data_IF_547946772094
#
_entry.id   IF_547946772094
#
_cell.length_a   1.000
_cell.length_b   1.000
_cell.length_c   1.000
_cell.angle_alpha   90.00
_cell.angle_beta   90.00
_cell.angle_gamma   90.00
#
_symmetry.space_group_name_H-M   'P 1'
#
loop_
_entity.id
_entity.type
_entity.pdbx_description
1 polymer ?
#
# COMPACT_ATOMS: atom_id res chain seq x y z
N UNK A 1 -7.54 -20.11 -0.40
CA UNK A 1 -8.07 -18.49 0.10
C UNK A 1 -9.11 -18.51 -1.08
N UNK A 2 -10.02 -17.68 -0.58
CA UNK A 2 -11.40 -17.39 -1.20
C UNK A 2 -11.16 -16.08 -2.10
N UNK A 3 -11.43 -16.15 -3.44
CA UNK A 3 -11.04 -15.07 -4.49
C UNK A 3 -10.98 -13.83 -3.75
N UNK A 4 -12.70 -13.31 -3.46
CA UNK A 4 -13.08 -12.41 -2.52
C UNK A 4 -12.26 -11.81 -1.14
N UNK A 5 -11.49 -12.48 -0.89
CA UNK A 5 -10.38 -12.22 0.49
C UNK A 5 -9.14 -11.44 0.26
N UNK A 6 -9.07 -12.65 -1.17
CA UNK A 6 -7.93 -11.93 -1.91
C UNK A 6 -7.63 -10.71 -2.70
N UNK A 7 -9.22 -10.59 -3.41
CA UNK A 7 -9.11 -8.69 -3.28
C UNK A 7 -8.91 -8.01 -2.74
N UNK A 8 -10.23 -8.19 -1.49
CA UNK A 8 -10.42 -7.37 -0.54
C UNK A 8 -9.06 -6.91 0.12
N UNK A 9 -7.69 -8.08 0.64
CA UNK A 9 -6.78 -7.43 1.24
C UNK A 9 -5.72 -6.40 0.20
N UNK A 10 -6.62 -6.20 -1.13
CA UNK A 10 -5.81 -5.73 -2.10
C UNK A 10 -6.08 -4.40 -2.14
N UNK A 11 -7.29 -4.04 -2.09
CA UNK A 11 -7.98 -2.93 -1.43
C UNK A 11 -7.84 -2.00 -0.33
N UNK A 12 -8.21 -0.70 -0.28
CA UNK A 12 -8.43 0.18 1.18
C UNK A 12 -9.96 0.42 1.43
N UNK A 13 -10.55 -1.09 1.35
CA UNK A 13 -12.15 -1.41 1.71
C UNK A 13 -13.12 -0.14 1.32
N UNK A 14 -12.64 0.55 0.34
CA UNK A 14 -13.39 1.48 -0.87
C UNK A 14 -14.38 1.09 -2.13
N UNK A 15 -15.75 0.97 -1.90
CA UNK A 15 -16.37 0.14 -2.87
C UNK A 15 -15.98 0.27 -3.91
N UNK A 16 -15.70 1.51 -4.93
CA UNK A 16 -15.16 1.74 -5.87
C UNK A 16 -13.37 0.75 -6.16
N UNK A 17 -12.93 1.08 -5.26
CA UNK A 17 -11.76 -0.20 -5.40
C UNK A 17 -12.11 -1.69 -5.92
N UNK A 18 -13.07 -2.56 -4.90
CA UNK A 18 -13.82 -3.53 -5.41
C UNK A 18 -14.88 -3.60 -6.82
N UNK A 19 -15.09 -2.23 -7.33
CA UNK A 19 -15.46 -1.78 -8.68
C UNK A 19 -14.49 -1.97 -9.59
N UNK A 20 -13.27 -1.36 -9.49
CA UNK A 20 -12.52 -1.19 -10.54
C UNK A 20 -11.83 -2.45 -10.65
N UNK A 21 -11.41 -3.31 -9.31
CA UNK A 21 -10.84 -4.43 -9.26
C UNK A 21 -11.40 -5.86 -10.49
N UNK A 22 -12.57 -5.86 -10.07
CA UNK A 22 -13.77 -6.96 -10.47
C UNK A 22 -13.57 -6.20 -11.96
N UNK A 23 -13.74 -5.28 -12.37
CA UNK A 23 -13.88 -4.67 -13.46
C UNK A 23 -12.65 -5.44 -14.57
N UNK A 24 -11.47 -5.03 -13.87
CA UNK A 24 -10.15 -5.12 -14.22
C UNK A 24 -10.32 -7.00 -14.63
N UNK A 25 -11.11 -7.45 -13.76
CA UNK A 25 -10.88 -9.37 -13.98
C UNK A 25 -11.60 -9.41 -15.00
N UNK A 26 -12.30 -8.97 -15.18
CA UNK A 26 -14.14 -9.20 -16.03
C UNK A 26 -13.58 -8.83 -17.65
N UNK A 27 -12.84 -7.97 -17.47
CA UNK A 27 -12.00 -7.68 -18.80
C UNK A 27 -10.88 -8.70 -19.04
N UNK A 28 -10.25 -8.91 -18.29
CA UNK A 28 -9.18 -9.98 -18.55
C UNK A 28 -10.10 -11.00 -19.07
N UNK A 29 -10.82 -11.99 -18.67
CA UNK A 29 -11.88 -12.69 -18.38
C UNK A 29 -12.44 -13.26 -19.45
N UNK A 30 -13.25 -11.75 -20.37
CA UNK A 30 -14.09 -11.73 -21.78
C UNK A 30 -12.44 -11.67 -22.80
N UNK A 31 -11.71 -11.16 -22.72
CA UNK A 31 -10.40 -11.27 -23.69
C UNK A 31 -9.85 -12.82 -23.59
N UNK A 32 -9.77 -13.27 -22.77
CA UNK A 32 -9.27 -14.70 -22.74
C UNK A 32 -10.52 -15.94 -23.58
N UNK A 33 -11.84 -15.75 -23.33
CA UNK A 33 -12.72 -16.22 -23.87
C UNK A 33 -13.52 -17.11 -22.31
N UNK A 34 -13.28 -16.63 -21.12
CA UNK A 34 -13.59 -17.36 -19.88
C UNK A 34 -14.91 -16.91 -19.54
N UNK A 35 -16.16 -17.62 -19.46
CA UNK A 35 -17.07 -17.03 -18.74
C UNK A 35 -17.04 -16.69 -17.52
N UNK A 36 -16.15 -17.07 -16.76
CA UNK A 36 -15.99 -16.93 -15.43
C UNK A 36 -14.70 -16.10 -14.56
N UNK A 37 -14.57 -15.42 -13.92
CA UNK A 37 -13.53 -14.61 -12.99
C UNK A 37 -12.53 -16.20 -11.81
N UNK A 38 -11.68 -16.18 -12.65
CA UNK A 38 -10.51 -17.30 -11.87
C UNK A 38 -9.80 -16.82 -11.23
N UNK A 39 -8.73 -17.96 -10.40
CA UNK A 39 -7.17 -17.23 -9.56
C UNK A 39 -6.85 -16.50 -10.10
N UNK A 40 -6.45 -17.39 -11.87
CA UNK A 40 -5.21 -16.74 -12.12
C UNK A 40 -5.42 -15.40 -12.79
N UNK A 41 -6.76 -15.10 -13.16
CA UNK A 41 -7.12 -14.05 -13.59
C UNK A 41 -6.75 -12.84 -12.97
N UNK A 42 -7.46 -13.29 -11.39
CA UNK A 42 -7.32 -12.34 -10.20
C UNK A 42 -5.96 -11.82 -9.94
N UNK A 43 -5.01 -12.56 -9.91
CA UNK A 43 -3.48 -12.62 -10.30
C UNK A 43 -3.17 -11.94 -11.27
N UNK A 44 -3.45 -11.63 -12.60
CA UNK A 44 -3.19 -11.09 -13.19
C UNK A 44 -3.99 -10.01 -13.50
N UNK A 45 -4.71 -9.09 -12.86
CA UNK A 45 -5.40 -7.85 -12.82
C UNK A 45 -4.69 -7.38 -11.55
N UNK A 46 -3.62 -8.35 -10.40
CA UNK A 46 -3.13 -7.43 -9.55
C UNK A 46 -2.42 -6.10 -10.21
N UNK A 47 -1.55 -6.26 -11.20
CA UNK A 47 -0.62 -5.69 -11.44
C UNK A 47 -1.23 -4.09 -11.96
N UNK A 48 -2.51 -3.86 -13.15
CA UNK A 48 -3.22 -3.08 -13.33
C UNK A 48 -3.43 -2.56 -11.83
N UNK A 49 -4.47 -3.22 -11.12
CA UNK A 49 -4.96 -2.65 -9.88
C UNK A 49 -4.07 -1.77 -9.14
N UNK A 50 -2.80 -2.61 -8.67
CA UNK A 50 -1.65 -1.95 -7.84
C UNK A 50 -1.15 -0.62 -9.26
N UNK A 51 -1.35 -0.20 -9.97
CA UNK A 51 -0.90 0.87 -10.48
C UNK A 51 -2.04 1.94 -10.43
N UNK A 52 -3.59 1.69 -10.54
CA UNK A 52 -4.73 2.25 -10.08
C UNK A 52 -4.40 3.01 -8.93
N UNK A 53 -4.30 1.98 -8.31
CA UNK A 53 -4.40 2.50 -6.45
C UNK A 53 -3.75 3.10 -5.56
N UNK A 54 -2.01 2.86 -6.69
CA UNK A 54 -0.80 3.82 -6.39
C UNK A 54 -1.12 4.90 -7.24
N UNK A 55 -1.40 5.49 -8.50
CA UNK A 55 -2.41 6.78 -8.44
C UNK A 55 -3.76 7.50 -7.79
N UNK A 56 -4.06 6.61 -7.43
CA UNK A 56 -5.20 7.13 -6.37
C UNK A 56 -4.42 7.84 -5.30
N UNK A 57 -3.40 6.55 -4.58
CA UNK A 57 -3.21 7.41 -3.25
C UNK A 57 -1.85 8.56 -3.53
N UNK A 58 -1.12 8.57 -4.86
CA UNK A 58 -0.43 9.55 -5.10
C UNK A 58 -1.25 10.93 -5.26
N UNK A 59 -2.26 10.98 -6.00
CA UNK A 59 -3.27 12.28 -5.93
C UNK A 59 -3.94 12.57 -4.65
N UNK A 60 -4.47 11.96 -3.76
CA UNK A 60 -4.81 11.96 -2.59
C UNK A 60 -4.13 12.76 -1.27
N UNK A 61 -2.64 12.46 -1.54
CA UNK A 61 -2.05 12.21 -0.89
C UNK A 61 -0.57 13.84 -0.99
N UNK A 62 -0.91 13.92 -2.44
CA UNK A 62 0.24 14.92 -2.78
C UNK A 62 0.03 16.51 -2.10
N UNK A 63 -1.55 16.87 -1.33
CA UNK A 63 -1.83 18.07 -1.10
C UNK A 63 -0.90 18.05 0.47
N UNK A 64 -0.51 17.24 0.99
CA UNK A 64 0.23 16.86 2.45
C UNK A 64 1.68 16.62 2.09
N UNK A 65 1.59 15.90 1.24
CA UNK A 65 3.23 15.35 1.08
C UNK A 65 3.81 15.65 -0.52
N UNK A 66 4.02 16.77 -1.53
CA UNK A 66 4.13 16.72 -2.87
C UNK A 66 5.28 16.34 -2.87
N UNK A 67 6.62 15.95 -2.13
CA UNK A 67 7.53 15.07 -2.65
C UNK A 67 7.15 13.27 -2.67
N UNK A 68 6.12 13.11 -2.50
CA UNK A 68 5.33 11.21 -2.68
C UNK A 68 6.28 10.49 -3.49
N UNK A 69 6.57 11.28 -4.30
CA UNK A 69 7.05 10.35 -5.74
C UNK A 69 8.50 10.01 -4.78
N UNK A 70 9.31 10.87 -4.47
CA UNK A 70 10.75 10.99 -3.65
C UNK A 70 10.59 9.86 -2.72
N UNK A 71 9.64 9.40 -1.83
CA UNK A 71 9.17 8.69 -0.79
C UNK A 71 8.55 7.67 -1.31
N UNK A 72 7.83 7.42 -2.02
CA UNK A 72 7.67 6.03 -2.90
C UNK A 72 9.01 5.48 -3.60
N UNK A 73 9.81 6.21 -4.12
CA UNK A 73 11.14 5.87 -4.54
C UNK A 73 11.69 5.35 -3.60
N UNK A 74 12.09 5.78 -2.59
CA UNK A 74 12.57 5.77 -0.97
C UNK A 74 12.36 3.79 -0.75
N UNK A 75 10.89 4.21 -0.48
CA UNK A 75 10.54 2.74 -0.30
C UNK A 75 10.49 1.19 -1.09
N UNK A 76 10.52 1.87 -2.66
CA UNK A 76 10.58 0.63 -3.38
C UNK A 76 12.24 -0.01 -3.52
N UNK A 77 13.07 0.92 -3.16
CA UNK A 77 14.46 0.99 -3.32
C UNK A 77 15.27 0.08 -2.15
N UNK A 78 14.42 0.09 -0.57
CA UNK A 78 14.50 -0.32 -0.12
C UNK A 78 14.39 -2.34 0.08
N UNK A 79 13.38 -2.56 -0.89
CA UNK A 79 13.33 -3.54 -1.45
C UNK A 79 12.52 -4.73 -0.66
N UNK A 80 12.28 -4.25 0.73
CA UNK A 80 11.73 -5.05 1.89
C UNK A 80 10.12 -4.61 1.68
N UNK A 81 9.44 -5.59 2.01
CA UNK A 81 7.81 -5.14 2.48
C UNK A 81 7.80 -4.81 4.02
N UNK A 82 8.48 -5.16 4.38
CA UNK A 82 8.62 -5.63 5.82
C UNK A 82 9.77 -4.70 7.20
N UNK A 83 10.06 -3.63 7.46
CA UNK A 83 11.21 -3.57 7.99
C UNK A 83 10.93 -2.43 8.92
N UNK A 84 11.95 -1.82 9.58
CA UNK A 84 11.64 -0.95 10.92
C UNK A 84 11.54 0.76 10.30
N UNK A 85 10.74 1.38 10.82
CA UNK A 85 10.99 2.90 10.79
C UNK A 85 11.91 3.55 10.38
N UNK A 86 13.06 2.94 11.33
CA UNK A 86 14.42 3.55 11.19
C UNK A 86 15.27 3.54 9.92
N UNK A 87 15.12 2.03 9.50
CA UNK A 87 15.42 2.39 7.86
C UNK A 87 14.95 2.96 7.19
N UNK A 88 13.82 3.79 6.74
CA UNK A 88 13.16 4.57 6.11
C UNK A 88 13.87 5.88 6.45
N UNK A 89 13.81 6.18 7.91
CA UNK A 89 14.57 7.62 8.17
C UNK A 89 16.11 7.49 7.96
N UNK A 90 16.68 6.92 7.84
CA UNK A 90 18.43 6.49 7.63
C UNK A 90 18.49 7.10 6.15
N UNK A 91 17.22 6.21 5.22
CA UNK A 91 17.48 6.11 3.83
C UNK A 91 16.92 7.93 2.67
N UNK A 92 15.95 7.92 3.69
CA UNK A 92 15.38 9.01 3.40
C UNK A 92 15.98 10.61 3.35
N UNK A 93 16.85 10.34 4.76
CA UNK A 93 16.93 12.05 5.48
C UNK A 93 18.57 11.88 4.80
N UNK A 94 19.36 10.45 4.50
CA UNK A 94 20.33 10.61 4.10
C UNK A 94 20.11 11.14 2.35
N UNK A 95 19.41 10.82 2.15
CA UNK A 95 19.49 10.93 0.61
C UNK A 95 18.63 12.49 -0.04
N UNK A 96 17.58 13.00 1.28
CA UNK A 96 17.46 14.08 0.75
C UNK A 96 17.49 15.47 1.48
N UNK A 97 18.30 15.02 2.29
CA UNK A 97 18.97 16.04 3.64
C UNK A 97 17.50 16.33 4.61
N UNK A 98 16.65 15.99 4.97
CA UNK A 98 15.75 15.71 5.34
C UNK A 98 15.74 15.27 6.84
N UNK A 99 15.16 16.33 8.15
CA UNK A 99 15.37 16.39 9.21
C UNK A 99 14.71 14.89 10.19
N UNK A 100 14.79 14.08 11.07
CA UNK A 100 14.76 13.41 11.49
C UNK A 100 13.07 13.12 11.69
N UNK A 101 12.74 14.38 12.28
CA UNK A 101 11.42 15.07 12.96
C UNK A 101 10.55 14.73 11.37
N UNK A 102 10.85 15.43 10.09
CA UNK A 102 10.27 15.43 9.26
C UNK A 102 9.95 14.12 8.95
N UNK A 103 11.15 12.96 8.61
CA UNK A 103 10.44 11.76 8.25
C UNK A 103 9.62 11.23 9.14
N UNK A 104 9.90 11.53 10.65
CA UNK A 104 8.67 10.93 11.41
C UNK A 104 7.38 11.30 10.87
N UNK A 105 7.30 12.55 11.00
CA UNK A 105 6.27 13.37 10.20
C UNK A 105 5.44 12.52 8.73
N UNK A 106 6.50 12.16 7.85
CA UNK A 106 5.62 11.54 6.73
C UNK A 106 5.68 10.12 6.69
N UNK A 107 6.55 8.96 7.37
CA UNK A 107 5.72 7.89 7.73
C UNK A 107 4.34 7.80 8.52
N UNK A 108 3.67 9.15 9.22
CA UNK A 108 2.47 8.95 10.15
C UNK A 108 1.65 9.65 9.35
N UNK A 109 1.86 10.39 7.94
CA UNK A 109 1.04 10.68 6.84
C UNK A 109 0.81 9.72 5.88
N UNK A 110 2.00 8.44 5.59
CA UNK A 110 1.80 7.15 5.06
C UNK A 110 0.63 6.56 5.70
N UNK A 111 1.07 6.23 6.77
CA UNK A 111 -0.02 5.73 7.63
C UNK A 111 -1.30 6.31 7.80
N UNK A 112 -1.56 7.23 8.15
CA UNK A 112 -3.05 7.32 7.91
C UNK A 112 -3.62 7.68 6.46
N UNK A 113 -2.89 7.62 5.13
CA UNK A 113 -3.66 7.32 4.01
C UNK A 113 -2.94 5.72 3.82
N UNK A 114 -3.26 4.94 4.53
CA UNK A 114 -2.95 3.62 4.21
C UNK A 114 -1.55 2.89 3.75
N UNK A 115 -0.72 4.48 2.85
CA UNK A 115 0.29 3.39 2.19
C UNK A 115 1.45 2.30 3.28
N UNK A 116 1.44 2.44 4.70
CA UNK A 116 1.83 1.83 5.42
C UNK A 116 1.61 1.42 6.24
N UNK A 117 1.15 0.38 7.04
CA UNK A 117 0.45 -0.43 8.35
C UNK A 117 2.02 -0.67 9.40
N UNK A 118 1.67 -1.21 10.49
CA UNK A 118 2.41 -1.60 11.75
C UNK A 118 2.64 -3.64 11.19
N UNK A 119 3.62 -4.25 11.59
CA UNK A 119 3.67 -5.40 12.00
C UNK A 119 4.63 -5.74 13.11
N UNK A 120 4.08 -5.74 14.24
CA UNK A 120 4.84 -6.15 15.31
C UNK A 120 5.95 -7.34 15.40
N UNK A 121 5.27 -8.40 14.73
CA UNK A 121 6.08 -9.54 14.41
C UNK A 121 6.05 -10.04 12.72
N UNK A 122 7.34 -10.97 12.68
CA UNK A 122 6.87 -11.63 11.07
C UNK A 122 5.61 -11.78 11.03
N UNK A 123 5.10 -12.53 11.58
CA UNK A 123 3.92 -13.46 11.49
C UNK A 123 2.76 -13.21 12.19
N UNK A 124 3.20 -11.81 12.51
CA UNK A 124 1.76 -10.98 13.47
C UNK A 124 0.94 -10.13 12.66
N UNK A 125 -0.09 -10.02 13.38
CA UNK A 125 -1.19 -8.83 12.56
C UNK A 125 -0.81 -7.72 11.99
N UNK A 126 -0.86 -7.52 10.85
CA UNK A 126 -0.80 -6.36 10.53
C UNK A 126 -1.91 -5.52 10.79
N UNK A 127 -1.61 -4.26 10.92
CA UNK A 127 -2.29 -2.93 11.45
C UNK A 127 -2.44 -1.62 10.13
N UNK A 128 -3.30 -1.51 9.65
CA UNK A 128 -3.94 -0.66 8.92
C UNK A 128 -4.13 0.84 9.17
N UNK A 129 -4.67 1.60 8.69
CA UNK A 129 -5.30 2.87 9.34
C UNK A 129 -7.04 2.18 8.49
N UNK A 130 -7.04 1.75 7.12
CA UNK A 130 -8.39 1.32 6.93
C UNK A 130 -8.78 0.14 7.58
N UNK A 131 -7.94 -0.79 7.95
CA UNK A 131 -9.20 -1.36 9.32
C UNK A 131 -8.76 -0.82 10.15
N UNK A 132 -8.43 -0.32 11.05
CA UNK A 132 -7.87 0.14 12.40
C UNK A 132 -7.99 1.76 12.76
N UNK A 133 -9.19 2.07 12.61
CA UNK A 133 -9.66 3.75 12.29
C UNK A 133 -9.08 4.57 13.19
N UNK A 134 -8.91 3.80 14.37
CA UNK A 134 -8.33 4.77 15.71
C UNK A 134 -7.01 4.14 16.27
N UNK A 135 -6.35 3.34 15.23
CA UNK A 135 -4.63 2.97 15.18
C UNK A 135 -3.78 4.53 14.94
N UNK A 136 -2.79 4.49 15.60
CA UNK A 136 -1.91 5.43 15.74
C UNK A 136 -0.36 4.54 15.10
N UNK A 137 0.32 4.88 14.38
CA UNK A 137 1.69 4.86 14.02
C UNK A 137 2.32 4.25 15.16
N UNK A 138 2.86 3.71 15.03
CA UNK A 138 4.06 2.80 16.49
C UNK A 138 5.44 2.47 15.45
N UNK A 139 6.15 3.53 16.23
CA UNK A 139 7.57 4.27 15.81
C UNK A 139 8.49 2.40 15.99
N UNK A 140 8.17 1.77 17.06
CA UNK A 140 8.94 0.88 18.03
C UNK A 140 8.57 -0.43 17.34
N UNK A 141 7.28 -0.87 16.23
CA UNK A 141 7.40 -2.06 15.55
C UNK A 141 8.02 -1.51 14.15
N UNK A 142 7.87 -3.08 13.71
CA UNK A 142 7.99 -2.92 12.06
C UNK A 142 7.31 -2.39 11.14
N UNK A 143 7.37 -1.48 10.02
CA UNK A 143 6.33 -1.42 9.06
C UNK A 143 6.52 -1.98 8.03
N UNK A 144 5.39 -2.26 7.36
CA UNK A 144 4.88 -2.74 6.70
C UNK A 144 4.02 -1.57 4.93
N UNK A 145 4.35 -1.99 4.16
CA UNK A 145 4.24 -1.83 2.58
C UNK A 145 2.85 -2.49 2.57
N UNK A 146 1.72 -1.54 2.32
CA UNK A 146 0.63 -1.97 1.72
C UNK A 146 0.80 -2.76 0.34
N UNK A 147 0.09 -4.09 -0.21
CA UNK A 147 0.07 -4.71 -1.21
C UNK A 147 -0.51 -4.33 -2.37
#
# INVERSE_FOLDING_TARGET
MFTFDYITRSTHWRPRDYIHYISQCAKIALQKGNSNITSPIVKEADREFSEYLKGEIVDEIFAVLPDINQILSTLSQIRKQTFSPATFIQEYSSTYSVSENDAKMILRQLFEYGVIGNQPTMKGQQIFKHEYPNALFNFNENMIIHR
#
